data_IF_329527328341
#
_entry.id   IF_329527328341
#
_cell.length_a   1.000
_cell.length_b   1.000
_cell.length_c   1.000
_cell.angle_alpha   90.00
_cell.angle_beta   90.00
_cell.angle_gamma   90.00
#
_symmetry.space_group_name_H-M   'P 1'
#
loop_
_entity.id
_entity.type
_entity.pdbx_description
1 polymer ?
#
# COMPACT_ATOMS: atom_id res chain seq x y z
N UNK A 1 -10.84 6.31 -15.78
CA UNK A 1 -10.99 4.95 -16.13
C UNK A 1 -11.83 4.74 -14.79
N UNK A 2 -12.67 4.00 -14.61
CA UNK A 2 -13.66 3.31 -13.50
C UNK A 2 -12.42 2.24 -12.95
N UNK A 3 -12.31 2.20 -12.12
CA UNK A 3 -11.45 0.88 -10.93
C UNK A 3 -12.49 0.11 -10.36
N UNK A 4 -12.29 -1.22 -10.59
CA UNK A 4 -13.35 -1.94 -10.61
C UNK A 4 -12.89 -3.54 -9.52
N UNK A 5 -13.60 -3.93 -8.84
CA UNK A 5 -13.08 -5.57 -8.38
C UNK A 5 -12.65 -6.37 -9.09
N UNK A 6 -11.86 -7.25 -8.86
CA UNK A 6 -10.66 -7.97 -9.82
C UNK A 6 -9.87 -7.33 -11.05
N UNK A 7 -9.84 -5.91 -10.62
CA UNK A 7 -8.72 -5.26 -11.63
C UNK A 7 -7.70 -5.60 -11.09
N UNK A 8 -6.51 -5.74 -11.78
CA UNK A 8 -5.45 -5.91 -11.36
C UNK A 8 -4.55 -4.30 -11.67
N UNK A 9 -3.96 -4.07 -10.67
CA UNK A 9 -3.17 -2.55 -10.71
C UNK A 9 -2.02 -2.40 -10.57
N UNK A 10 -1.05 -1.56 -10.97
CA UNK A 10 0.51 -1.05 -10.43
C UNK A 10 0.20 -0.18 -9.48
N UNK A 11 0.67 -0.24 -8.38
CA UNK A 11 0.69 1.24 -7.25
C UNK A 11 1.77 1.63 -7.08
N UNK A 12 1.99 2.65 -6.87
CA UNK A 12 3.29 3.77 -6.55
C UNK A 12 2.75 4.39 -5.18
N UNK A 13 3.50 3.79 -4.14
CA UNK A 13 3.12 4.49 -2.84
C UNK A 13 4.36 5.73 -2.09
N UNK A 14 3.53 7.19 -2.20
CA UNK A 14 4.82 7.67 -1.93
C UNK A 14 4.50 7.55 -0.29
N UNK A 15 6.36 7.27 0.41
CA UNK A 15 6.48 7.14 2.23
C UNK A 15 6.98 7.88 2.47
N UNK A 16 6.58 8.71 3.96
CA UNK A 16 7.76 9.63 4.19
C UNK A 16 8.72 9.79 5.01
N UNK A 17 9.46 8.67 4.89
CA UNK A 17 10.70 7.86 4.82
C UNK A 17 11.67 8.12 3.82
N UNK A 18 11.53 8.39 2.34
CA UNK A 18 12.03 8.64 1.72
C UNK A 18 11.15 9.39 0.52
N UNK A 19 11.93 10.18 -0.59
CA UNK A 19 11.72 10.80 -1.68
C UNK A 19 11.05 9.94 -2.54
N UNK A 20 11.91 8.28 -2.83
CA UNK A 20 11.43 7.31 -3.97
C UNK A 20 10.03 6.80 -3.66
N UNK A 21 9.35 6.77 -4.52
CA UNK A 21 8.16 5.80 -4.15
C UNK A 21 8.80 3.98 -4.29
N UNK A 22 7.63 3.33 -3.45
CA UNK A 22 7.87 2.10 -3.23
C UNK A 22 6.87 1.84 -4.42
N UNK A 23 7.26 0.86 -5.46
CA UNK A 23 5.92 0.48 -6.50
C UNK A 23 5.93 -1.13 -6.01
N UNK A 24 3.95 -1.25 -5.85
CA UNK A 24 3.56 -2.63 -5.86
C UNK A 24 3.53 -2.87 -7.01
N UNK A 25 4.00 -4.01 -7.81
CA UNK A 25 4.03 -4.35 -9.23
C UNK A 25 2.66 -5.33 -9.33
N UNK A 26 2.33 -5.64 -8.37
CA UNK A 26 0.90 -6.16 -8.51
C UNK A 26 -0.36 -5.67 -7.54
N UNK A 27 -1.20 -5.64 -7.27
CA UNK A 27 -2.31 -5.52 -6.31
C UNK A 27 -3.88 -5.86 -6.93
N UNK A 28 -4.69 -6.60 -6.46
CA UNK A 28 -6.10 -6.81 -7.10
C UNK A 28 -7.48 -5.79 -6.13
N UNK A 29 -7.86 -5.43 -6.99
CA UNK A 29 -9.22 -4.80 -6.44
C UNK A 29 -10.10 -5.50 -5.52
N UNK A 30 -10.10 -5.45 -4.30
CA UNK A 30 -11.51 -6.58 -3.54
C UNK A 30 -12.50 -5.76 -3.85
N UNK A 31 -12.78 -4.09 -3.21
CA UNK A 31 -14.08 -3.70 -2.84
C UNK A 31 -13.68 -2.01 -3.41
N UNK A 32 -15.07 -1.20 -4.17
CA UNK A 32 -14.84 0.50 -4.59
C UNK A 32 -15.85 0.94 -3.98
N UNK A 33 -15.74 1.79 -3.65
CA UNK A 33 -17.13 2.44 -2.93
C UNK A 33 -16.53 4.47 -3.07
N UNK A 34 -17.16 4.26 -3.81
CA UNK A 34 -17.25 5.75 -4.62
C UNK A 34 -15.67 6.12 -5.12
N UNK A 35 -14.96 6.85 -4.99
CA UNK A 35 -13.63 7.12 -5.35
C UNK A 35 -12.35 6.09 -4.42
N UNK A 36 -12.91 5.78 -3.72
CA UNK A 36 -12.09 4.78 -2.86
C UNK A 36 -12.06 3.76 -3.20
N UNK A 37 -11.14 2.14 -2.97
CA UNK A 37 -11.23 1.19 -2.93
C UNK A 37 -10.02 0.43 -2.16
N UNK A 38 -10.29 -0.69 -1.59
CA UNK A 38 -9.49 -1.64 -1.80
C UNK A 38 -8.48 -2.27 -2.37
N UNK A 39 -7.16 -3.19 -2.06
CA UNK A 39 -6.91 -3.92 -2.75
C UNK A 39 -6.04 -4.86 -2.16
N UNK A 40 -5.60 -6.26 -2.58
CA UNK A 40 -4.54 -7.00 -1.92
C UNK A 40 -3.50 -6.95 -3.12
N UNK A 41 -2.36 -7.06 -2.22
CA UNK A 41 -1.18 -6.95 -2.64
C UNK A 41 -0.88 -8.19 -2.95
N UNK A 42 -0.36 -8.52 -4.28
CA UNK A 42 -0.13 -9.78 -4.77
C UNK A 42 1.37 -10.35 -5.15
N UNK A 43 2.09 -9.17 -4.94
CA UNK A 43 3.47 -9.02 -5.85
C UNK A 43 3.66 -7.67 -5.24
N UNK A 44 5.02 -7.62 -4.83
CA UNK A 44 5.80 -6.32 -4.72
C UNK A 44 7.52 -7.01 -4.42
N UNK A 45 8.62 -5.96 -4.49
CA UNK A 45 9.40 -6.50 -4.14
C UNK A 45 9.96 -6.60 -2.74
N UNK A 46 11.17 -7.38 -2.26
CA UNK A 46 11.60 -7.75 -1.15
C UNK A 46 11.92 -6.28 -0.59
N UNK A 47 12.63 -5.48 -1.27
CA UNK A 47 13.09 -4.27 -0.73
C UNK A 47 11.85 -3.64 -0.50
N UNK A 48 10.86 -3.35 -1.06
CA UNK A 48 9.28 -2.90 -0.78
C UNK A 48 8.45 -3.06 0.16
N UNK A 49 9.04 -4.70 0.41
CA UNK A 49 7.90 -5.06 1.48
C UNK A 49 8.51 -4.75 3.10
N UNK A 50 10.14 -4.97 2.89
CA UNK A 50 11.16 -4.36 4.03
C UNK A 50 10.75 -3.07 4.08
N UNK A 51 10.54 -1.82 3.03
CA UNK A 51 10.22 -1.09 3.52
C UNK A 51 8.84 -0.45 4.05
N UNK A 52 7.77 -0.65 3.45
CA UNK A 52 6.25 -1.18 4.02
C UNK A 52 6.51 -0.97 5.33
N UNK A 53 6.83 -2.34 5.53
CA UNK A 53 6.76 -3.13 6.99
C UNK A 53 7.58 -2.38 8.13
N UNK A 54 8.53 -1.83 7.70
CA UNK A 54 9.27 -1.04 8.19
C UNK A 54 8.07 0.34 8.68
N UNK A 55 7.89 1.09 8.13
CA UNK A 55 7.36 2.09 8.11
C UNK A 55 6.13 2.35 9.12
N UNK A 56 5.13 1.27 8.64
CA UNK A 56 3.84 0.76 9.24
C UNK A 56 4.09 0.32 10.30
N UNK A 57 4.83 -0.35 10.90
CA UNK A 57 5.78 -1.06 12.19
C UNK A 57 5.76 0.15 13.33
N UNK A 58 6.62 1.38 12.58
CA UNK A 58 7.21 2.59 13.24
C UNK A 58 5.51 3.05 13.62
N UNK A 59 4.90 3.23 12.65
CA UNK A 59 3.87 4.06 13.09
C UNK A 59 2.64 3.22 14.17
N UNK A 60 2.57 2.21 14.14
CA UNK A 60 1.71 1.25 14.76
C UNK A 60 2.04 1.62 16.29
N UNK A 61 3.84 1.42 16.20
CA UNK A 61 4.39 1.59 17.36
C UNK A 61 3.96 3.51 18.37
N UNK A 62 4.12 4.09 17.34
CA UNK A 62 3.53 5.33 17.60
C UNK A 62 2.15 5.67 18.16
N UNK A 63 1.41 5.26 17.49
CA UNK A 63 -0.16 4.80 17.87
C UNK A 63 -0.07 4.30 18.94
N UNK A 64 -0.24 3.30 19.36
CA UNK A 64 -0.21 2.73 20.25
C UNK A 64 0.43 3.38 22.09
N UNK A 65 1.56 3.93 21.91
CA UNK A 65 2.54 4.62 22.79
C UNK A 65 1.63 5.94 22.94
N UNK A 66 0.77 6.67 22.51
CA UNK A 66 -0.30 7.40 22.65
C UNK A 66 -1.60 7.87 22.79
N UNK A 67 -1.42 6.46 23.32
CA UNK A 67 -2.92 5.83 23.34
C UNK A 67 -3.00 5.23 24.90
#
# INVERSE_FOLDING_TARGET
YQVVPGMALTVRLSLPDKDEPVEIQRVVVRWVRGLLFGAKVVTMSPDGEDRVGTFLSARLRAYCASS
#
